data_IF_986232435271
#
_entry.id   IF_986232435271
#
_cell.length_a   1.000
_cell.length_b   1.000
_cell.length_c   1.000
_cell.angle_alpha   90.00
_cell.angle_beta   90.00
_cell.angle_gamma   90.00
#
_symmetry.space_group_name_H-M   'P 1'
#
loop_
_entity.id
_entity.type
_entity.pdbx_description
1 polymer ?
#
# COMPACT_ATOMS: atom_id res chain seq x y z
N UNK A 1 4.41 4.95 -1.66
CA UNK A 1 4.20 4.93 -3.53
C UNK A 1 3.53 5.34 -4.03
N UNK A 2 3.48 6.30 -4.38
CA UNK A 2 2.49 7.03 -4.70
C UNK A 2 2.20 7.16 -6.52
N UNK A 3 1.95 6.05 -6.80
CA UNK A 3 1.78 5.59 -8.00
C UNK A 3 0.42 5.89 -8.40
N UNK A 4 -0.89 6.29 -8.33
CA UNK A 4 -1.67 6.41 -8.53
C UNK A 4 -2.36 7.69 -8.86
N UNK A 5 -1.63 9.03 -8.29
CA UNK A 5 -1.63 10.28 -8.93
C UNK A 5 -0.75 10.29 -10.14
N UNK A 6 0.58 9.79 -10.63
CA UNK A 6 0.77 9.80 -11.90
C UNK A 6 0.30 9.11 -13.40
N UNK A 7 -0.55 8.21 -12.77
CA UNK A 7 -1.72 7.62 -13.78
C UNK A 7 -3.18 8.61 -14.21
N UNK A 8 -3.13 9.44 -13.20
CA UNK A 8 -4.25 10.43 -13.70
C UNK A 8 -3.79 11.82 -14.31
N UNK A 9 -2.72 12.15 -14.37
CA UNK A 9 -1.71 12.84 -14.91
C UNK A 9 -1.41 12.89 -16.23
N UNK A 10 -1.22 11.22 -16.33
CA UNK A 10 -0.89 10.81 -17.82
C UNK A 10 -2.20 10.57 -18.58
N UNK A 11 -3.34 10.03 -17.49
CA UNK A 11 -4.75 10.06 -18.34
C UNK A 11 -4.74 11.37 -19.15
N UNK A 12 -5.11 12.39 -18.61
CA UNK A 12 -4.91 14.02 -18.83
C UNK A 12 -4.69 13.94 -19.82
N UNK A 13 -3.26 13.68 -20.06
CA UNK A 13 -2.28 14.49 -21.02
C UNK A 13 -2.47 13.23 -21.98
N UNK A 14 -3.29 12.20 -22.28
CA UNK A 14 -3.48 11.16 -23.53
C UNK A 14 -4.82 11.89 -23.84
N UNK A 15 -5.64 12.32 -23.30
CA UNK A 15 -7.30 13.19 -23.56
C UNK A 15 -6.53 14.54 -24.48
N UNK A 16 -5.06 15.07 -23.52
CA UNK A 16 -5.92 16.50 -24.31
C UNK A 16 -4.63 16.31 -25.28
N UNK A 17 -3.82 15.30 -26.17
CA UNK A 17 -3.42 14.69 -27.17
C UNK A 17 -4.57 13.96 -27.98
N UNK A 18 -5.58 13.29 -27.32
CA UNK A 18 -6.39 13.03 -28.57
C UNK A 18 -6.89 13.69 -29.46
N UNK A 19 -7.26 15.38 -28.10
CA UNK A 19 -8.34 16.32 -28.43
C UNK A 19 -7.67 17.37 -29.57
N UNK A 20 -6.23 17.14 -29.31
CA UNK A 20 -5.23 18.20 -30.11
C UNK A 20 -5.20 17.54 -31.32
N UNK A 21 -5.52 16.26 -31.49
CA UNK A 21 -5.35 15.51 -33.21
C UNK A 21 -6.48 15.65 -33.56
N UNK A 22 -7.80 15.60 -32.96
CA UNK A 22 -9.23 15.68 -33.30
C UNK A 22 -9.47 16.74 -34.00
N UNK A 23 -9.19 18.32 -33.54
CA UNK A 23 -9.04 19.66 -33.44
C UNK A 23 -8.04 19.49 -34.97
N UNK A 24 -6.55 19.23 -35.13
CA UNK A 24 -6.63 19.07 -36.30
C UNK A 24 -6.82 18.28 -37.54
N UNK A 25 -7.48 17.20 -37.12
CA UNK A 25 -8.04 16.25 -38.24
C UNK A 25 -9.59 17.14 -38.60
N UNK A 26 -10.56 18.17 -37.78
CA UNK A 26 -11.58 18.87 -38.21
C UNK A 26 -11.26 19.80 -39.01
N UNK A 27 -9.99 20.39 -38.48
CA UNK A 27 -9.50 21.91 -39.91
C UNK A 27 -9.45 21.19 -41.29
N UNK A 28 -8.84 19.62 -41.12
CA UNK A 28 -8.50 19.59 -41.88
C UNK A 28 -9.62 18.99 -43.49
N UNK A 29 -10.47 18.72 -42.67
CA UNK A 29 -12.22 18.09 -43.17
C UNK A 29 -12.62 19.71 -43.63
N UNK A 30 -12.68 20.53 -42.66
CA UNK A 30 -13.07 21.60 -43.15
C UNK A 30 -12.05 22.24 -44.29
N UNK A 31 -10.90 22.67 -44.98
CA UNK A 31 -10.18 23.27 -45.66
C UNK A 31 -10.48 22.22 -47.22
N UNK A 32 -10.81 21.06 -47.02
CA UNK A 32 -11.16 19.89 -48.16
C UNK A 32 -12.75 20.39 -48.28
N UNK A 33 -13.87 20.81 -47.59
CA UNK A 33 -15.00 21.39 -47.44
C UNK A 33 -14.65 22.79 -48.72
N UNK A 34 -13.95 23.54 -48.43
CA UNK A 34 -13.82 24.58 -48.75
C UNK A 34 -13.01 24.73 -50.49
N UNK A 35 -12.40 23.61 -50.48
CA UNK A 35 -11.73 23.13 -51.73
C UNK A 35 -13.28 22.63 -52.32
N UNK A 36 -13.70 21.50 -52.14
CA UNK A 36 -14.67 21.35 -53.05
C UNK A 36 -15.26 22.40 -53.45
N UNK A 37 -16.18 23.52 -52.79
CA UNK A 37 -16.77 24.81 -52.80
C UNK A 37 -16.05 25.57 -53.73
N UNK A 38 -14.66 25.55 -53.93
CA UNK A 38 -14.44 26.41 -54.63
C UNK A 38 -14.27 25.63 -56.13
N UNK A 39 -14.14 24.15 -55.81
CA UNK A 39 -14.51 23.58 -57.23
C UNK A 39 -15.91 23.95 -57.71
N UNK A 40 -16.91 23.74 -56.83
CA UNK A 40 -17.98 23.77 -57.34
C UNK A 40 -17.98 25.35 -58.09
N UNK A 41 -17.80 26.63 -57.56
CA UNK A 41 -17.79 27.87 -58.17
C UNK A 41 -17.36 28.06 -59.25
N UNK A 42 -15.73 27.68 -59.68
CA UNK A 42 -15.30 27.43 -61.02
C UNK A 42 -16.29 26.33 -61.90
N UNK A 43 -16.93 25.39 -61.44
CA UNK A 43 -17.50 24.47 -62.44
C UNK A 43 -19.36 25.30 -62.98
N UNK A 44 -19.75 26.29 -61.88
CA UNK A 44 -20.67 26.88 -62.26
C UNK A 44 -19.94 28.33 -62.89
N UNK A 45 -18.88 28.63 -62.65
CA UNK A 45 -18.26 29.72 -63.43
C UNK A 45 -18.39 30.88 -63.11
N UNK A 46 -18.78 31.01 -61.67
CA UNK A 46 -19.19 32.19 -60.52
C UNK A 46 -18.20 32.49 -59.69
N UNK A 47 -18.16 33.50 -58.95
CA UNK A 47 -16.78 33.73 -58.29
C UNK A 47 -16.92 32.51 -56.94
N UNK A 48 -16.47 32.39 -56.18
CA UNK A 48 -15.88 32.00 -54.72
C UNK A 48 -16.95 32.87 -53.64
N UNK A 49 -16.83 34.54 -53.74
CA UNK A 49 -17.04 35.06 -53.04
C UNK A 49 -18.94 35.30 -53.39
N UNK A 50 -19.19 34.87 -54.66
CA UNK A 50 -20.50 35.32 -55.32
C UNK A 50 -21.38 34.45 -54.47
N UNK A 51 -20.52 32.34 -54.16
CA UNK A 51 -21.52 32.09 -53.53
C UNK A 51 -22.08 32.21 -52.25
N UNK A 52 -21.38 33.05 -51.32
CA UNK A 52 -21.45 33.94 -50.24
C UNK A 52 -22.58 34.89 -50.00
N UNK A 53 -22.64 35.49 -51.48
CA UNK A 53 -23.66 36.59 -51.45
C UNK A 53 -25.02 36.21 -51.08
N UNK A 54 -25.92 37.43 -50.97
CA UNK A 54 -27.39 36.70 -50.95
C UNK A 54 -27.95 37.09 -53.08
N UNK A 55 -28.51 35.97 -52.84
CA UNK A 55 -29.34 35.66 -54.18
C UNK A 55 -29.93 37.16 -54.53
N UNK A 56 -30.47 37.72 -55.51
CA UNK A 56 -31.26 38.70 -55.79
C UNK A 56 -32.58 37.98 -56.22
N UNK A 57 -33.67 38.74 -55.34
CA UNK A 57 -35.04 38.78 -55.50
C UNK A 57 -35.31 38.01 -56.47
N UNK A 58 -35.29 38.10 -58.20
CA UNK A 58 -35.64 38.18 -59.17
C UNK A 58 -34.84 36.68 -59.70
N UNK A 59 -33.86 36.48 -59.58
CA UNK A 59 -33.44 35.20 -59.43
C UNK A 59 -33.97 33.79 -58.47
N UNK A 60 -34.21 34.12 -56.86
CA UNK A 60 -34.75 33.45 -56.70
C UNK A 60 -36.39 32.96 -57.12
N UNK A 61 -37.09 33.97 -57.30
CA UNK A 61 -38.45 33.79 -57.67
C UNK A 61 -38.73 32.91 -58.88
N UNK A 62 -37.88 33.31 -59.87
CA UNK A 62 -37.15 32.57 -61.24
C UNK A 62 -36.52 30.89 -61.00
N UNK A 63 -36.04 30.64 -59.94
CA UNK A 63 -35.53 29.47 -59.50
C UNK A 63 -37.50 28.92 -58.91
N UNK A 64 -37.79 29.41 -58.15
CA UNK A 64 -38.92 28.78 -57.19
C UNK A 64 -40.36 28.35 -58.25
N UNK A 65 -40.65 30.03 -59.54
CA UNK A 65 -41.34 29.16 -60.51
C UNK A 65 -40.93 28.27 -61.36
N UNK A 66 -40.17 27.79 -61.79
CA UNK A 66 -39.52 26.85 -62.37
C UNK A 66 -38.78 25.57 -61.49
N UNK A 67 -38.92 25.38 -59.90
CA UNK A 67 -38.36 24.60 -59.56
C UNK A 67 -39.59 23.94 -58.78
N UNK A 68 -40.55 24.00 -59.14
CA UNK A 68 -41.57 23.18 -58.41
C UNK A 68 -41.64 21.56 -58.15
N UNK A 69 -40.93 21.10 -56.98
CA UNK A 69 -41.03 19.46 -56.97
C UNK A 69 -42.26 18.83 -57.29
N UNK A 70 -41.63 17.95 -57.61
CA UNK A 70 -42.73 17.04 -58.13
C UNK A 70 -42.88 16.19 -57.06
N UNK A 71 -44.18 15.66 -56.44
CA UNK A 71 -44.83 15.01 -55.44
C UNK A 71 -43.42 13.85 -54.75
N UNK A 72 -43.15 12.97 -56.31
CA UNK A 72 -42.12 11.93 -55.80
C UNK A 72 -40.39 12.94 -55.42
N UNK A 73 -40.26 13.66 -55.99
CA UNK A 73 -38.97 14.51 -55.61
C UNK A 73 -39.36 15.37 -54.07
N UNK A 74 -40.59 15.37 -53.45
CA UNK A 74 -40.99 15.95 -52.39
C UNK A 74 -40.51 14.57 -50.98
N UNK A 75 -41.47 13.34 -51.44
CA UNK A 75 -41.47 12.64 -51.11
C UNK A 75 -39.85 12.17 -50.54
N UNK A 76 -39.04 11.73 -51.87
CA UNK A 76 -37.54 11.30 -52.11
C UNK A 76 -37.01 12.12 -50.63
N UNK A 77 -37.07 13.78 -50.93
CA UNK A 77 -36.45 14.48 -49.46
C UNK A 77 -36.98 14.41 -47.98
N UNK A 78 -38.34 14.40 -48.03
CA UNK A 78 -38.88 13.58 -46.79
C UNK A 78 -38.26 12.48 -46.10
N UNK A 79 -37.91 11.46 -47.08
CA UNK A 79 -37.71 9.85 -46.79
C UNK A 79 -36.12 10.41 -46.17
N UNK A 80 -35.31 10.95 -46.83
CA UNK A 80 -34.28 11.42 -46.85
C UNK A 80 -33.67 12.56 -45.34
N UNK A 81 -34.74 13.12 -45.13
CA UNK A 81 -34.93 13.88 -43.79
C UNK A 81 -35.01 12.99 -42.51
N UNK A 82 -36.09 11.91 -42.87
CA UNK A 82 -36.29 11.18 -42.05
C UNK A 82 -35.08 10.22 -41.91
N UNK A 83 -34.42 9.24 -42.40
CA UNK A 83 -33.05 9.35 -42.22
C UNK A 83 -32.69 9.56 -41.78
N UNK A 84 -31.74 11.11 -42.15
CA UNK A 84 -31.12 11.76 -41.69
C UNK A 84 -31.30 11.58 -40.01
N UNK A 85 -32.76 12.08 -39.74
CA UNK A 85 -33.23 11.87 -37.94
C UNK A 85 -32.93 10.79 -37.50
N UNK A 86 -33.13 9.49 -38.30
CA UNK A 86 -33.00 8.38 -37.51
C UNK A 86 -32.10 7.88 -37.12
N UNK A 87 -30.74 8.14 -38.41
CA UNK A 87 -29.12 8.18 -38.07
C UNK A 87 -28.21 9.33 -36.99
N UNK A 88 -28.87 10.36 -36.95
CA UNK A 88 -28.67 11.30 -35.46
C UNK A 88 -29.04 11.00 -34.35
N UNK A 89 -30.41 10.32 -33.95
CA UNK A 89 -30.79 9.37 -32.91
C UNK A 89 -30.37 8.24 -32.57
N UNK A 90 -29.74 7.52 -33.15
CA UNK A 90 -28.64 5.99 -33.64
C UNK A 90 -27.53 7.10 -33.10
N UNK A 91 -26.74 8.04 -33.04
CA UNK A 91 -25.84 8.58 -32.92
C UNK A 91 -25.63 9.07 -31.40
N UNK A 92 -26.51 9.65 -30.98
CA UNK A 92 -26.69 10.37 -29.94
C UNK A 92 -26.71 9.00 -28.95
N UNK A 93 -27.99 8.20 -29.25
CA UNK A 93 -28.17 6.49 -28.06
C UNK A 93 -26.91 5.76 -27.81
N UNK A 94 -26.26 5.65 -29.33
CA UNK A 94 -24.77 5.35 -28.93
C UNK A 94 -23.83 6.04 -28.47
N UNK A 95 -23.77 7.06 -27.85
CA UNK A 95 -23.25 8.05 -27.33
C UNK A 95 -23.73 8.05 -25.76
N UNK A 96 -24.81 8.15 -25.57
CA UNK A 96 -25.28 7.81 -24.17
C UNK A 96 -25.11 6.42 -23.93
N UNK A 97 -25.41 5.46 -24.51
CA UNK A 97 -24.97 3.97 -24.08
C UNK A 97 -23.67 3.84 -23.44
N UNK A 98 -22.71 4.51 -24.75
CA UNK A 98 -21.31 4.31 -24.11
C UNK A 98 -20.55 5.37 -22.87
N UNK A 99 -21.62 6.53 -22.56
CA UNK A 99 -21.43 7.43 -21.25
C UNK A 99 -22.34 6.67 -19.68
N UNK A 100 -23.19 5.82 -20.22
CA UNK A 100 -23.53 4.42 -19.26
C UNK A 100 -22.47 3.59 -18.69
N UNK A 101 -22.20 2.95 -19.38
CA UNK A 101 -21.49 2.19 -19.59
C UNK A 101 -19.63 2.93 -19.00
N UNK A 102 -19.19 3.83 -19.41
CA UNK A 102 -18.41 4.51 -18.26
C UNK A 102 -18.74 4.67 -16.93
N UNK A 103 -20.01 5.73 -16.77
CA UNK A 103 -20.15 5.63 -15.66
C UNK A 103 -20.74 4.14 -14.88
N UNK A 104 -20.96 3.13 -15.25
CA UNK A 104 -20.48 1.96 -14.62
C UNK A 104 -19.88 1.40 -14.31
N UNK A 105 -18.43 1.95 -15.27
CA UNK A 105 -17.04 1.44 -14.93
C UNK A 105 -16.43 1.83 -13.64
N UNK A 106 -17.01 3.39 -13.65
CA UNK A 106 -16.21 4.21 -12.70
C UNK A 106 -17.21 3.33 -11.10
N UNK A 107 -18.63 3.11 -11.50
CA UNK A 107 -18.72 2.82 -9.89
C UNK A 107 -18.15 1.35 -9.46
N UNK A 108 -17.57 0.65 -10.35
CA UNK A 108 -16.82 -0.62 -10.60
C UNK A 108 -15.39 -0.26 -9.75
N UNK A 109 -15.13 0.38 -10.24
CA UNK A 109 -13.89 1.12 -9.96
C UNK A 109 -13.66 1.53 -8.65
N UNK A 110 -14.98 2.36 -7.85
CA UNK A 110 -15.00 3.07 -6.89
C UNK A 110 -14.82 1.58 -5.90
N UNK A 111 -16.08 0.90 -6.33
CA UNK A 111 -16.12 -0.37 -5.26
C UNK A 111 -15.33 -0.98 -5.05
N UNK A 112 -14.61 -1.33 -6.44
CA UNK A 112 -13.28 -2.31 -5.83
C UNK A 112 -12.34 -1.19 -5.03
N UNK A 113 -12.14 -0.04 -5.28
CA UNK A 113 -10.94 0.92 -4.18
C UNK A 113 -11.60 0.44 -2.78
N UNK A 114 -12.77 0.63 -3.07
CA UNK A 114 -13.54 0.95 -1.26
C UNK A 114 -13.24 -0.77 -1.00
N UNK A 115 -13.63 -1.46 -1.06
CA UNK A 115 -12.79 -3.32 -0.68
C UNK A 115 -11.78 -3.40 -0.62
N UNK A 116 -10.80 -2.73 -1.04
CA UNK A 116 -9.18 -2.80 -1.39
C UNK A 116 -8.82 -1.80 0.41
N UNK A 117 -9.51 -0.78 0.28
CA UNK A 117 -9.08 -0.36 1.56
C UNK A 117 -9.66 -0.63 2.87
N UNK A 118 -10.91 -1.47 2.98
CA UNK A 118 -11.03 -2.24 4.02
C UNK A 118 -10.15 -3.82 4.40
N UNK A 119 -9.51 -4.34 3.24
CA UNK A 119 -8.19 -5.26 3.46
C UNK A 119 -7.35 -4.38 3.67
N UNK A 120 -6.75 -3.63 3.36
CA UNK A 120 -5.57 -2.92 3.81
C UNK A 120 -5.57 -2.21 5.03
N UNK A 121 -6.78 -1.91 5.55
CA UNK A 121 -7.07 -1.03 7.23
C UNK A 121 -6.91 -2.61 8.38
N UNK A 122 -7.32 -3.70 7.36
CA UNK A 122 -7.69 -5.18 8.30
C UNK A 122 -5.90 -5.68 8.41
N UNK A 123 -5.36 -5.88 7.56
CA UNK A 123 -4.00 -5.95 7.59
C UNK A 123 -3.11 -4.91 8.20
N UNK A 124 -3.13 -3.81 7.93
CA UNK A 124 -2.34 -2.79 8.69
C UNK A 124 -2.91 -3.41 10.17
N UNK A 125 -4.11 -3.16 10.61
CA UNK A 125 -4.46 -3.62 12.00
C UNK A 125 -3.68 -5.07 12.81
N UNK A 126 -3.63 -6.16 11.97
CA UNK A 126 -3.17 -7.23 12.34
C UNK A 126 -1.78 -7.13 11.99
N UNK A 127 -1.25 -6.06 11.18
CA UNK A 127 0.21 -6.12 11.05
C UNK A 127 0.62 -5.12 12.80
N UNK A 128 -0.20 -4.57 12.92
CA UNK A 128 0.24 -3.64 14.15
C UNK A 128 0.20 -4.63 16.06
N UNK A 129 -1.31 -5.09 15.80
CA UNK A 129 -1.42 -6.35 16.67
C UNK A 129 -0.01 -6.86 16.76
N UNK A 130 0.55 -7.78 15.70
CA UNK A 130 1.43 -8.87 15.80
C UNK A 130 2.67 -7.98 16.04
N UNK A 131 2.81 -6.84 15.85
CA UNK A 131 4.25 -5.90 15.98
C UNK A 131 4.15 -5.39 17.31
N UNK A 132 3.11 -4.93 17.84
CA UNK A 132 3.26 -4.42 19.01
C UNK A 132 2.64 -5.21 20.45
N UNK A 133 2.14 -6.31 20.04
CA UNK A 133 1.83 -7.67 21.20
C UNK A 133 2.57 -8.41 20.84
N UNK A 134 2.12 -9.79 19.85
CA UNK A 134 2.73 -10.91 19.68
C UNK A 134 3.97 -10.93 19.81
N UNK A 135 4.57 -10.13 18.67
CA UNK A 135 5.76 -9.96 19.24
C UNK A 135 6.74 -9.80 20.11
N UNK A 136 6.27 -8.92 21.54
CA UNK A 136 6.44 -8.27 22.68
C UNK A 136 6.62 -9.67 23.23
N UNK A 137 5.35 -10.37 23.28
CA UNK A 137 4.91 -11.81 24.00
C UNK A 137 6.14 -12.16 23.56
N UNK A 138 6.22 -12.69 22.71
CA UNK A 138 7.56 -13.78 22.50
C UNK A 138 8.50 -13.60 22.49
N UNK A 139 9.22 -12.40 22.53
CA UNK A 139 10.70 -11.86 23.32
C UNK A 139 10.76 -11.96 24.95
N UNK A 140 9.60 -11.76 25.40
CA UNK A 140 9.56 -11.74 26.77
C UNK A 140 9.34 -13.50 26.96
N UNK A 141 8.68 -14.16 26.79
CA UNK A 141 8.55 -15.59 26.69
C UNK A 141 10.17 -15.89 26.68
N UNK A 142 10.89 -15.74 25.30
CA UNK A 142 12.45 -16.40 25.39
C UNK A 142 12.96 -15.64 26.18
N UNK A 143 13.01 -14.62 26.94
CA UNK A 143 13.47 -13.78 28.43
C UNK A 143 13.23 -14.58 29.32
N UNK A 144 12.30 -14.93 29.90
CA UNK A 144 11.72 -15.34 30.89
C UNK A 144 12.65 -17.09 31.06
N UNK A 145 12.60 -17.59 29.51
CA UNK A 145 13.47 -18.96 29.69
C UNK A 145 14.75 -19.02 29.80
N UNK A 146 15.26 -17.74 29.09
CA UNK A 146 16.67 -17.71 29.09
C UNK A 146 17.28 -16.94 31.15
N UNK A 147 15.99 -16.55 31.72
CA UNK A 147 16.65 -16.43 32.56
C UNK A 147 16.22 -17.69 33.84
N UNK A 148 15.53 -18.39 33.38
CA UNK A 148 15.33 -19.71 34.32
C UNK A 148 16.81 -20.31 34.28
N UNK A 149 17.03 -20.39 32.47
CA UNK A 149 18.12 -21.26 32.64
C UNK A 149 19.33 -20.86 33.13
N UNK A 150 19.13 -19.64 32.94
CA UNK A 150 20.52 -18.94 33.78
C UNK A 150 20.60 -18.73 35.35
N UNK A 151 19.43 -19.25 36.06
CA UNK A 151 19.09 -19.59 37.36
C UNK A 151 19.51 -20.87 38.07
N UNK A 152 19.10 -21.55 36.83
CA UNK A 152 19.40 -23.15 37.28
C UNK A 152 20.95 -23.37 37.05
N UNK A 153 22.17 -22.73 36.11
CA UNK A 153 22.95 -22.92 36.18
C UNK A 153 23.50 -22.42 37.05
N UNK A 154 23.04 -21.07 37.44
CA UNK A 154 23.93 -19.99 38.37
C UNK A 154 23.89 -21.09 39.75
N UNK A 155 22.81 -21.73 39.93
CA UNK A 155 22.14 -22.66 41.03
C UNK A 155 23.24 -23.61 41.51
N UNK A 156 23.46 -24.53 40.31
CA UNK A 156 24.13 -25.73 39.43
C UNK A 156 25.27 -25.47 40.14
N UNK A 157 26.13 -24.42 39.92
CA UNK A 157 27.29 -23.57 39.63
C UNK A 157 27.47 -23.32 41.40
N UNK A 158 27.08 -22.61 42.13
CA UNK A 158 26.92 -22.56 43.06
C UNK A 158 26.83 -23.74 44.21
N UNK A 159 26.26 -24.73 44.06
CA UNK A 159 26.00 -26.13 44.59
C UNK A 159 27.92 -26.71 44.25
N UNK A 160 28.02 -26.63 43.15
CA UNK A 160 29.33 -27.07 42.43
C UNK A 160 30.26 -26.72 43.49
N UNK A 161 30.46 -25.35 43.21
CA UNK A 161 31.92 -24.23 44.56
C UNK A 161 31.31 -24.87 45.60
N UNK A 162 30.82 -25.19 46.44
CA UNK A 162 30.13 -25.28 47.84
C UNK A 162 30.31 -26.62 48.19
N UNK A 163 30.36 -27.62 47.28
CA UNK A 163 31.04 -28.97 47.40
C UNK A 163 32.26 -29.10 47.62
N UNK A 164 33.04 -28.23 46.01
CA UNK A 164 34.20 -28.72 46.20
C UNK A 164 35.27 -27.62 47.28
N UNK A 165 34.48 -26.27 47.89
CA UNK A 165 34.91 -25.52 49.36
C UNK A 165 34.67 -26.74 50.48
N UNK A 166 33.68 -27.50 50.46
CA UNK A 166 33.52 -29.04 51.80
C UNK A 166 34.70 -29.79 51.16
N UNK A 167 35.26 -29.92 50.27
CA UNK A 167 35.79 -31.39 49.82
C UNK A 167 37.13 -30.42 50.13
N UNK A 168 37.83 -29.48 49.97
CA UNK A 168 39.07 -28.84 50.24
C UNK A 168 38.75 -28.34 51.55
N UNK A 169 38.00 -28.24 52.19
CA UNK A 169 38.03 -28.38 53.79
C UNK A 169 38.54 -29.34 54.73
N UNK A 170 37.89 -30.66 53.75
CA UNK A 170 38.12 -31.88 54.41
C UNK A 170 39.42 -32.21 53.92
N UNK A 171 39.98 -31.67 53.33
CA UNK A 171 41.45 -32.07 53.02
C UNK A 171 42.66 -31.14 53.70
N UNK A 172 42.16 -30.63 53.95
CA UNK A 172 43.13 -29.53 54.49
C UNK A 172 43.34 -30.60 56.44
N UNK A 173 44.68 -30.74 56.87
CA UNK A 173 44.99 -31.32 57.79
C UNK A 173 45.18 -30.09 58.83
N UNK A 174 43.47 -29.97 58.88
CA UNK A 174 43.46 -28.79 60.31
C UNK A 174 44.21 -29.51 62.03
N UNK A 175 45.46 -30.20 61.85
CA UNK A 175 46.29 -30.87 62.65
C UNK A 175 47.32 -29.99 62.73
N UNK A 176 47.99 -29.51 61.48
CA UNK A 176 49.05 -29.05 60.88
C UNK A 176 49.20 -27.45 60.92
N UNK A 177 47.69 -27.10 61.39
CA UNK A 177 48.24 -25.18 61.62
C UNK A 177 48.26 -25.24 63.20
N UNK A 178 49.42 -24.26 63.57
CA UNK A 178 48.82 -23.52 64.61
C UNK A 178 48.25 -23.23 65.24
N UNK A 179 47.90 -23.71 66.09
CA UNK A 179 46.80 -23.47 67.27
C UNK A 179 47.24 -22.36 68.46
N UNK A 180 47.35 -21.34 68.18
CA UNK A 180 47.42 -20.23 68.72
C UNK A 180 47.43 -18.91 68.22
N UNK A 181 47.51 -18.98 66.77
CA UNK A 181 47.72 -17.83 66.23
C UNK A 181 46.40 -16.74 65.77
N UNK A 182 46.36 -15.14 65.79
CA UNK A 182 44.95 -14.74 65.45
C UNK A 182 44.21 -14.67 64.52
N UNK A 183 45.16 -15.69 63.40
CA UNK A 183 45.05 -15.76 61.69
C UNK A 183 43.79 -16.75 62.16
N UNK A 184 44.37 -17.72 63.00
CA UNK A 184 43.55 -18.99 63.27
C UNK A 184 42.14 -18.77 63.63
N UNK A 185 41.54 -18.06 64.28
CA UNK A 185 40.99 -17.22 65.10
C UNK A 185 39.69 -16.69 64.12
N UNK A 186 40.50 -16.06 63.39
CA UNK A 186 39.61 -15.06 62.70
C UNK A 186 39.15 -16.02 61.72
N UNK A 187 40.07 -17.54 60.81
CA UNK A 187 39.66 -18.37 59.83
C UNK A 187 38.28 -19.25 60.56
N UNK A 188 38.19 -19.74 61.66
CA UNK A 188 37.38 -20.13 62.17
C UNK A 188 36.01 -19.06 62.38
N UNK A 189 36.16 -18.18 62.92
CA UNK A 189 35.16 -17.48 62.69
C UNK A 189 34.35 -16.97 61.88
N UNK A 190 35.31 -16.91 60.35
CA UNK A 190 34.68 -16.71 58.96
C UNK A 190 33.82 -18.07 58.71
N UNK A 191 34.57 -18.95 58.76
CA UNK A 191 33.66 -20.42 58.64
C UNK A 191 32.36 -20.57 59.59
N UNK A 192 32.17 -19.90 60.55
CA UNK A 192 31.18 -20.25 61.48
C UNK A 192 30.23 -19.04 60.94
N UNK A 193 30.51 -17.58 60.64
CA UNK A 193 29.71 -17.02 59.92
C UNK A 193 29.24 -17.20 58.53
N UNK A 194 30.20 -17.93 58.13
CA UNK A 194 29.56 -18.37 57.08
C UNK A 194 28.41 -19.77 56.87
N UNK A 195 28.96 -20.78 57.99
CA UNK A 195 27.83 -21.42 58.48
C UNK A 195 26.57 -21.04 58.75
N UNK A 196 26.61 -20.10 59.33
CA UNK A 196 25.04 -19.58 60.33
C UNK A 196 24.72 -18.18 58.96
N UNK A 197 24.97 -17.91 58.31
CA UNK A 197 24.61 -17.43 57.48
C UNK A 197 23.91 -17.56 56.09
N UNK A 198 24.74 -18.99 55.73
CA UNK A 198 24.08 -19.34 54.94
C UNK A 198 23.58 -20.87 54.88
N UNK A 199 23.90 -21.57 55.95
CA UNK A 199 23.47 -22.95 56.61
C UNK A 199 24.21 -23.80 55.87
N UNK A 200 25.62 -23.70 55.41
CA UNK A 200 26.37 -24.55 54.61
C UNK A 200 27.31 -25.77 55.77
N UNK A 201 27.16 -26.37 56.18
CA UNK A 201 28.05 -27.44 57.31
C UNK A 201 29.61 -27.31 56.33
N UNK A 202 30.43 -26.48 56.81
CA UNK A 202 31.86 -26.88 56.00
C UNK A 202 32.59 -28.00 56.40
N UNK A 203 32.84 -28.29 57.41
CA UNK A 203 33.60 -28.97 58.78
C UNK A 203 32.72 -29.68 59.59
N UNK A 204 32.98 -30.98 60.04
CA UNK A 204 32.32 -31.64 60.60
C UNK A 204 32.55 -31.37 62.19
N UNK A 205 31.44 -31.31 63.27
CA UNK A 205 31.51 -30.77 64.35
C UNK A 205 32.48 -31.12 65.08
N UNK A 206 33.31 -32.60 64.96
CA UNK A 206 34.33 -32.64 65.69
C UNK A 206 35.48 -32.65 65.56
N UNK A 207 36.09 -31.12 64.63
CA UNK A 207 37.05 -30.37 64.63
C UNK A 207 36.69 -29.06 65.06
N UNK A 208 35.83 -28.58 65.33
CA UNK A 208 35.21 -27.42 66.32
C UNK A 208 34.85 -27.35 67.78
N UNK A 209 34.79 -28.98 68.10
CA UNK A 209 35.17 -29.66 69.62
C UNK A 209 36.37 -29.40 69.90
N UNK A 210 37.49 -30.06 68.85
CA UNK A 210 38.82 -29.84 69.15
C UNK A 210 39.94 -28.82 69.70
N UNK A 211 38.61 -27.49 69.37
CA UNK A 211 39.06 -26.53 69.86
C UNK A 211 38.22 -25.33 70.67
N UNK A 212 37.09 -25.70 71.31
CA UNK A 212 36.42 -25.52 72.60
C UNK A 212 36.72 -25.98 73.99
N UNK A 213 38.12 -26.99 73.76
CA UNK A 213 38.60 -27.36 75.25
C UNK A 213 40.41 -27.46 74.99
N UNK A 214 40.46 -26.17 74.70
CA UNK A 214 41.83 -25.84 75.78
C UNK A 214 41.86 -23.93 75.59
#
# INVERSE_FOLDING_TARGET
MNNNASDNFEYISQLLTALTTESRANRQETDKIELLLKRVSKQCAISYESLGSEVTDETLKNYNKQNKPSKISRLVNENYDLIYQIEQQRYINSKVTLLIQNITEHFLSIKNFIKEQKYVREQDLDNFVYENFESQIVILESSIQKLDEKSNTSSSNLSCIIRQLQTTCREIDWSIIPRGTIEHKQLIKHLQELDENYGIKLVDDSTLESISTT
#
